data_IF_606728699160
#
_entry.id   IF_606728699160
#
_cell.length_a   1.000
_cell.length_b   1.000
_cell.length_c   1.000
_cell.angle_alpha   90.00
_cell.angle_beta   90.00
_cell.angle_gamma   90.00
#
_symmetry.space_group_name_H-M   'P 1'
#
loop_
_entity.id
_entity.type
_entity.pdbx_description
1 polymer ?
#
# COMPACT_ATOMS: atom_id res chain seq x y z
N UNK A 1 -19.43 29.61 -2.25
CA UNK A 1 -17.84 28.46 -1.87
C UNK A 1 -17.53 27.41 -2.96
N UNK A 2 -16.27 27.17 -3.93
CA UNK A 2 -16.23 26.20 -4.45
C UNK A 2 -15.80 25.18 -3.40
N UNK A 3 -16.63 23.77 -3.75
CA UNK A 3 -16.09 22.37 -3.02
C UNK A 3 -14.81 22.35 -3.94
N UNK A 4 -14.00 22.18 -3.69
CA UNK A 4 -12.85 21.70 -4.16
C UNK A 4 -12.83 20.27 -3.94
N UNK A 5 -13.55 18.80 -4.50
CA UNK A 5 -13.48 17.91 -4.16
C UNK A 5 -12.09 17.35 -4.78
N UNK A 6 -11.08 17.05 -3.59
CA UNK A 6 -10.01 16.63 -4.39
C UNK A 6 -10.44 14.79 -4.95
N UNK A 7 -9.99 14.89 -5.95
CA UNK A 7 -10.68 13.38 -6.77
C UNK A 7 -9.34 12.50 -5.65
N UNK A 8 -9.47 11.92 -4.68
CA UNK A 8 -9.06 10.52 -4.02
C UNK A 8 -8.99 9.68 -5.30
N UNK A 9 -7.54 9.65 -6.11
CA UNK A 9 -7.11 8.37 -7.27
C UNK A 9 -7.56 7.42 -6.27
N UNK A 10 -8.49 6.71 -7.17
CA UNK A 10 -9.28 5.60 -6.67
C UNK A 10 -7.71 4.43 -7.35
N UNK A 11 -6.91 4.41 -6.67
CA UNK A 11 -5.83 3.07 -6.96
C UNK A 11 -6.86 2.45 -6.50
N UNK A 12 -7.61 1.45 -7.41
CA UNK A 12 -8.36 0.14 -6.98
C UNK A 12 -7.40 -0.76 -6.29
N UNK A 13 -7.97 -1.90 -5.54
CA UNK A 13 -7.89 -3.24 -4.77
C UNK A 13 -7.35 -4.11 -6.54
N UNK A 14 -5.41 -4.00 -6.21
CA UNK A 14 -4.74 -4.42 -7.04
C UNK A 14 -3.53 -4.11 -6.21
N UNK A 15 -2.40 -5.21 -7.07
CA UNK A 15 -0.74 -5.24 -6.66
C UNK A 15 0.04 -4.12 -6.97
N UNK A 16 1.00 -3.71 -5.77
CA UNK A 16 1.45 -2.86 -6.03
C UNK A 16 3.15 -3.10 -5.42
N UNK A 17 3.88 -2.20 -5.79
CA UNK A 17 5.52 -2.17 -5.59
C UNK A 17 5.61 -1.28 -3.99
N UNK A 18 4.98 -0.68 -3.96
CA UNK A 18 5.16 0.45 -2.92
C UNK A 18 3.51 0.59 -1.91
N UNK A 19 3.54 0.89 -0.82
CA UNK A 19 2.47 0.93 0.28
C UNK A 19 2.94 1.81 1.05
N UNK A 20 2.07 2.46 1.30
CA UNK A 20 1.90 3.58 2.97
C UNK A 20 0.36 3.64 3.72
N UNK A 21 0.68 3.70 5.08
CA UNK A 21 -0.36 3.99 5.78
C UNK A 21 -0.29 5.63 6.30
N UNK A 22 -1.77 5.96 6.36
CA UNK A 22 -1.97 7.45 6.24
C UNK A 22 -2.77 7.50 7.65
N UNK A 23 -2.54 8.60 8.82
CA UNK A 23 -3.85 8.75 10.11
C UNK A 23 -4.81 9.31 9.27
N UNK A 24 -5.83 9.45 10.10
CA UNK A 24 -6.99 10.42 10.05
C UNK A 24 -6.82 11.72 9.43
N UNK A 25 -6.05 12.78 9.49
CA UNK A 25 -5.91 13.52 9.16
C UNK A 25 -5.25 13.80 7.89
N UNK A 26 -4.78 12.50 6.93
CA UNK A 26 -3.76 12.20 6.00
C UNK A 26 -2.59 12.17 6.04
N UNK A 27 -2.04 12.71 7.03
CA UNK A 27 -0.58 12.68 7.17
C UNK A 27 0.06 10.84 7.46
N UNK A 28 1.45 10.90 6.96
CA UNK A 28 1.93 9.31 6.98
C UNK A 28 1.93 9.18 8.29
N UNK A 29 1.91 7.65 8.65
CA UNK A 29 2.00 7.19 9.57
C UNK A 29 3.03 6.24 9.57
N UNK A 30 4.30 6.25 9.81
CA UNK A 30 5.43 5.80 9.47
C UNK A 30 5.25 4.37 10.38
N UNK A 31 5.31 4.40 11.37
CA UNK A 31 5.24 3.40 12.66
C UNK A 31 4.10 2.01 12.18
N UNK A 32 2.69 2.92 11.80
CA UNK A 32 1.40 1.89 11.14
C UNK A 32 2.17 1.04 9.76
N UNK A 33 2.76 1.52 9.00
CA UNK A 33 3.39 1.11 7.62
C UNK A 33 4.39 0.73 8.42
N UNK A 34 5.51 1.15 9.13
CA UNK A 34 6.78 -0.25 9.55
C UNK A 34 5.83 -1.56 10.14
N UNK A 35 5.10 -1.58 11.18
CA UNK A 35 4.19 -2.68 11.40
C UNK A 35 3.79 -3.39 10.53
N UNK A 36 3.04 -2.66 9.82
CA UNK A 36 2.39 -3.48 8.69
C UNK A 36 3.28 -4.19 7.96
N UNK A 37 4.48 -3.97 7.37
CA UNK A 37 5.68 -3.88 6.48
C UNK A 37 6.04 -5.08 6.92
N UNK A 38 6.42 -5.80 8.20
CA UNK A 38 6.79 -6.43 9.04
C UNK A 38 5.53 -7.59 9.17
N UNK A 39 4.56 -7.69 8.74
CA UNK A 39 3.81 -8.98 8.54
C UNK A 39 4.02 -9.89 7.57
N UNK A 40 4.63 -9.32 6.55
CA UNK A 40 4.96 -10.22 5.44
C UNK A 40 6.63 -10.73 5.56
N UNK A 41 6.24 -12.26 5.16
CA UNK A 41 7.45 -12.74 4.92
C UNK A 41 8.81 -12.07 5.59
N UNK A 42 9.68 -12.49 5.61
CA UNK A 42 11.05 -11.88 5.83
C UNK A 42 11.88 -12.03 4.52
N UNK A 43 12.17 -11.07 4.14
CA UNK A 43 12.92 -11.01 2.59
C UNK A 43 11.20 -10.21 1.50
N UNK A 44 10.58 -10.78 2.05
CA UNK A 44 9.44 -10.16 0.85
C UNK A 44 9.20 -9.13 0.98
N UNK A 45 9.05 -7.99 1.87
CA UNK A 45 9.05 -6.57 2.11
C UNK A 45 9.89 -5.73 2.84
N UNK A 46 10.76 -4.72 2.24
CA UNK A 46 11.15 -3.54 2.74
C UNK A 46 10.90 -2.35 3.32
N UNK A 47 11.05 -1.82 4.37
CA UNK A 47 10.40 -1.10 5.09
C UNK A 47 11.79 0.43 4.74
N UNK A 48 11.45 1.40 3.65
CA UNK A 48 12.27 2.14 3.97
C UNK A 48 11.78 3.90 3.47
N UNK A 49 12.18 4.72 4.37
CA UNK A 49 11.62 5.94 4.15
C UNK A 49 9.66 6.40 4.06
N UNK A 50 9.86 5.44 5.57
CA UNK A 50 8.65 5.69 5.43
C UNK A 50 7.53 4.66 4.51
N UNK A 51 7.98 4.25 3.86
CA UNK A 51 7.38 3.06 2.78
C UNK A 51 7.58 1.74 3.02
N UNK A 52 6.67 0.68 2.55
CA UNK A 52 6.76 -0.67 2.31
C UNK A 52 6.83 -1.35 1.04
N UNK A 53 8.28 -1.44 0.83
CA UNK A 53 8.23 -1.45 -0.45
C UNK A 53 8.90 -3.36 -0.56
N UNK A 54 7.75 -3.96 -1.62
CA UNK A 54 7.81 -5.26 -2.45
C UNK A 54 9.17 -5.46 -3.22
N UNK A 55 9.95 -6.73 -2.28
CA UNK A 55 11.31 -6.93 -3.09
C UNK A 55 11.02 -8.49 -3.92
N UNK A 56 10.32 -8.80 -3.70
CA UNK A 56 10.29 -10.26 -4.91
C UNK A 56 9.76 -9.47 -6.07
N UNK A 57 9.03 -10.82 -7.09
CA UNK A 57 9.25 -10.96 -8.32
C UNK A 57 7.64 -9.95 -8.28
N UNK A 58 7.87 -8.77 -9.76
CA UNK A 58 6.85 -8.17 -9.36
C UNK A 58 5.64 -8.66 -10.65
N UNK A 59 6.25 -9.69 -11.27
CA UNK A 59 5.10 -10.32 -12.21
C UNK A 59 6.03 -11.56 -12.41
N UNK A 60 4.58 -12.10 -12.94
CA UNK A 60 4.79 -13.71 -13.47
C UNK A 60 4.07 -13.81 -15.20
N UNK A 61 4.79 -13.77 -15.80
CA UNK A 61 4.42 -14.13 -17.09
C UNK A 61 4.27 -15.51 -17.41
N UNK A 62 2.82 -15.89 -18.09
CA UNK A 62 2.60 -17.15 -18.82
C UNK A 62 1.93 -16.83 -19.85
N UNK A 63 2.56 -17.04 -21.13
CA UNK A 63 1.45 -16.69 -22.25
C UNK A 63 0.37 -17.43 -22.25
N UNK A 64 -1.13 -16.94 -22.34
CA UNK A 64 -0.78 -15.18 -22.26
C UNK A 64 -0.83 -14.37 -21.67
N UNK A 65 -0.80 -14.70 -20.62
CA UNK A 65 -1.37 -13.58 -19.33
C UNK A 65 0.30 -13.33 -18.66
N UNK A 66 -0.30 -12.25 -17.98
CA UNK A 66 0.96 -11.54 -17.05
C UNK A 66 0.17 -11.44 -15.58
N UNK A 67 0.46 -11.68 -14.39
CA UNK A 67 -0.03 -11.47 -13.36
C UNK A 67 1.21 -10.76 -12.81
N UNK A 68 0.88 -9.68 -12.13
CA UNK A 68 1.29 -8.73 -11.20
C UNK A 68 1.02 -9.29 -9.79
N UNK A 69 2.40 -9.57 -8.79
CA UNK A 69 2.76 -9.72 -7.62
C UNK A 69 2.74 -8.54 -6.81
N UNK A 70 2.53 -8.25 -5.44
CA UNK A 70 2.72 -7.05 -5.11
C UNK A 70 1.73 -7.18 -3.76
N UNK A 71 2.31 -5.96 -3.11
CA UNK A 71 1.22 -5.57 -1.81
C UNK A 71 -0.47 -5.40 -2.41
N UNK A 72 -1.25 -5.63 -1.99
CA UNK A 72 -2.37 -6.02 -2.09
C UNK A 72 -2.72 -4.39 -1.68
N UNK A 73 -3.51 -3.84 -2.16
CA UNK A 73 -4.17 -1.93 -1.66
C UNK A 73 -4.99 -2.11 -1.30
N UNK A 74 -5.93 -2.90 -1.22
CA UNK A 74 -7.33 -3.26 -0.03
C UNK A 74 -6.98 -3.89 1.09
N UNK A 75 -6.01 -4.83 0.81
CA UNK A 75 -5.32 -5.59 2.23
C UNK A 75 -4.87 -4.79 2.98
N UNK A 76 -3.62 -4.02 2.37
CA UNK A 76 -2.73 -2.80 2.71
C UNK A 76 -3.57 -1.89 3.49
N UNK A 77 -4.87 -1.51 3.25
CA UNK A 77 -5.63 -0.38 3.80
C UNK A 77 -6.30 -1.20 5.23
N UNK A 78 -7.09 -2.76 5.05
CA UNK A 78 -7.70 -3.09 6.31
C UNK A 78 -6.33 -3.11 7.51
N UNK A 79 -5.07 -3.32 6.64
CA UNK A 79 -4.18 -3.52 7.55
C UNK A 79 -3.13 -2.62 8.65
N UNK A 80 -3.54 -1.61 7.97
CA UNK A 80 -3.18 -0.03 8.29
C UNK A 80 -4.68 0.12 9.43
N UNK A 81 -5.81 0.50 9.08
CA UNK A 81 -6.49 0.14 10.13
C UNK A 81 -6.67 -0.24 11.19
N UNK A 82 -6.37 -1.40 11.18
CA UNK A 82 -5.71 -2.79 12.60
C UNK A 82 -4.66 -1.96 13.34
N UNK A 83 -3.28 -1.20 12.34
CA UNK A 83 -2.50 -0.89 12.99
C UNK A 83 -2.53 0.62 13.19
N UNK A 84 -3.96 0.99 13.30
CA UNK A 84 -4.35 2.05 13.89
C UNK A 84 -4.04 3.58 13.11
N UNK A 85 -3.80 3.16 11.85
CA UNK A 85 -3.77 4.40 10.73
C UNK A 85 -5.39 4.43 10.08
N UNK A 86 -6.38 4.70 10.50
CA UNK A 86 -7.67 4.77 10.37
C UNK A 86 -7.73 5.97 9.13
N UNK A 87 -6.60 6.57 8.61
CA UNK A 87 -6.96 7.64 7.25
C UNK A 87 -7.42 6.71 6.25
N UNK A 88 -8.79 7.70 5.01
CA UNK A 88 -8.79 6.65 4.29
C UNK A 88 -8.06 7.27 2.95
N UNK A 89 -6.90 7.88 3.29
CA UNK A 89 -5.82 7.92 1.87
C UNK A 89 -4.41 6.65 2.33
N UNK A 90 -4.87 5.85 3.11
CA UNK A 90 -3.79 4.45 3.17
C UNK A 90 -3.47 4.10 1.92
N UNK A 91 -2.92 4.04 1.45
CA UNK A 91 -2.75 3.53 -0.33
C UNK A 91 -1.35 2.60 -0.54
N UNK A 92 -1.36 1.77 -1.51
CA UNK A 92 -0.66 2.01 -2.57
C UNK A 92 -0.44 2.11 -4.25
N UNK A 93 0.92 2.14 -4.00
CA UNK A 93 1.44 2.90 -5.64
C UNK A 93 2.51 1.98 -6.21
N UNK A 94 3.02 2.45 -7.76
CA UNK A 94 4.09 1.60 -8.78
C UNK A 94 3.80 -0.18 -8.79
N UNK A 95 3.32 -0.38 -10.15
CA UNK A 95 3.18 -1.77 -10.45
C UNK A 95 4.57 -2.07 -11.15
#
# INVERSE_FOLDING_TARGET
LALLTFAKGVVGCSCYSECHCYNADGVPYDNATETVCNRFVSGATKFTDGRCQYIGQVSVTRYPYTHYIGLDNCDWRTMCAEAGATGADSSCDNK
#
